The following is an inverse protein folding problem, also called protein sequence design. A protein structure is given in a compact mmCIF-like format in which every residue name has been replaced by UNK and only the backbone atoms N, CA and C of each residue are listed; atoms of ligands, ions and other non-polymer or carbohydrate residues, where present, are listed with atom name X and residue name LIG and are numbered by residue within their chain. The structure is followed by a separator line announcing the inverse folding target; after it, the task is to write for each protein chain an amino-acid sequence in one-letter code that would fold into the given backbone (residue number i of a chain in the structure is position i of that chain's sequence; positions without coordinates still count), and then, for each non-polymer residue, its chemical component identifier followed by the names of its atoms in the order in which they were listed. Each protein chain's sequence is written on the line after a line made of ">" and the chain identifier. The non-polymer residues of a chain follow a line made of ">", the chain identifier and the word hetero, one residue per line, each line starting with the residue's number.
data_IF_325127490474
#
_entry.id   IF_325127490474
#
_cell.length_a   1.000
_cell.length_b   1.000
_cell.length_c   1.000
_cell.angle_alpha   90.00
_cell.angle_beta   90.00
_cell.angle_gamma   90.00
#
_symmetry.space_group_name_H-M   'P 1'
#
loop_
_entity.id
_entity.type
_entity.pdbx_description
1 polymer ?
#
# COMPACT_ATOMS: atom_id res chain seq x y z
N UNK A 1 -26.00 -21.09 -46.68
CA UNK A 1 -25.98 -19.93 -47.21
C UNK A 1 -25.61 -19.19 -46.49
N UNK A 2 -23.62 -19.16 -46.47
CA UNK A 2 -22.89 -18.25 -45.47
C UNK A 2 -23.29 -16.73 -46.04
N UNK A 3 -23.66 -15.78 -45.30
CA UNK A 3 -24.07 -14.65 -45.18
C UNK A 3 -22.62 -13.53 -44.44
N UNK A 4 -21.90 -13.32 -45.46
CA UNK A 4 -20.63 -12.61 -44.57
C UNK A 4 -20.98 -11.13 -43.93
N UNK A 5 -20.06 -11.21 -42.90
CA UNK A 5 -19.77 -9.48 -42.35
C UNK A 5 -19.83 -8.65 -43.20
N UNK A 6 -20.23 -7.34 -42.68
CA UNK A 6 -19.41 -6.14 -42.85
C UNK A 6 -19.40 -4.98 -41.66
N UNK A 7 -18.04 -5.63 -41.21
CA UNK A 7 -17.56 -4.30 -40.35
C UNK A 7 -17.44 -3.17 -40.91
N UNK A 8 -18.18 -2.10 -40.05
CA UNK A 8 -17.95 -0.96 -40.80
C UNK A 8 -16.40 0.08 -39.80
N UNK A 9 -15.24 0.30 -40.45
CA UNK A 9 -14.26 0.73 -39.72
C UNK A 9 -14.83 2.37 -40.19
N UNK A 10 -15.28 3.12 -39.10
CA UNK A 10 -15.25 4.11 -39.12
C UNK A 10 -13.82 4.76 -38.67
N UNK A 11 -12.72 5.59 -39.66
CA UNK A 11 -11.93 6.38 -39.61
C UNK A 11 -11.37 7.58 -38.98
N UNK A 12 -11.96 7.94 -37.66
CA UNK A 12 -11.88 9.21 -37.09
C UNK A 12 -10.42 9.72 -37.57
N UNK A 13 -10.25 10.69 -38.54
CA UNK A 13 -9.06 11.56 -38.35
C UNK A 13 -9.73 13.06 -37.59
N UNK A 14 -8.28 12.49 -36.25
CA UNK A 14 -8.83 13.82 -34.86
C UNK A 14 -8.38 15.29 -36.21
N UNK A 15 -9.01 16.22 -36.04
CA UNK A 15 -8.70 17.35 -36.07
C UNK A 15 -8.65 18.06 -35.38
N UNK A 16 -7.27 18.39 -34.54
CA UNK A 16 -6.99 19.05 -32.91
C UNK A 16 -7.46 20.15 -33.73
N UNK A 17 -8.68 20.88 -32.73
CA UNK A 17 -8.65 22.27 -32.84
C UNK A 17 -8.03 22.86 -31.94
N UNK A 18 -7.51 24.33 -31.62
CA UNK A 18 -6.86 24.66 -30.56
C UNK A 18 -7.39 24.90 -29.19
N UNK A 19 -6.79 24.10 -28.28
CA UNK A 19 -7.09 24.26 -27.07
C UNK A 19 -7.36 25.67 -26.54
N UNK A 20 -8.46 26.05 -25.88
CA UNK A 20 -8.72 27.20 -25.10
C UNK A 20 -8.30 26.88 -23.75
N UNK A 21 -7.15 27.93 -23.86
CA UNK A 21 -6.35 27.46 -22.17
C UNK A 21 -7.44 28.27 -20.37
N UNK A 22 -7.86 26.71 -20.15
CA UNK A 22 -8.48 27.83 -18.76
C UNK A 22 -8.65 26.89 -17.39
N UNK A 23 -7.36 25.89 -17.85
CA UNK A 23 -7.59 24.92 -16.89
C UNK A 23 -5.75 25.27 -15.83
N UNK A 24 -5.63 25.42 -14.74
CA UNK A 24 -4.31 25.38 -14.59
C UNK A 24 -3.29 23.82 -14.75
N UNK A 25 -2.88 23.84 -15.71
CA UNK A 25 -2.17 22.55 -15.09
C UNK A 25 -0.42 22.85 -14.55
N UNK A 26 -0.75 22.18 -13.18
CA UNK A 26 0.27 22.17 -12.29
C UNK A 26 1.39 21.12 -12.72
N UNK A 27 2.02 20.91 -13.45
CA UNK A 27 3.18 20.29 -14.17
C UNK A 27 4.22 19.75 -12.97
N UNK A 28 4.45 20.28 -12.32
CA UNK A 28 5.54 19.86 -11.27
C UNK A 28 5.25 18.33 -10.78
N UNK A 29 4.23 17.55 -10.57
CA UNK A 29 3.89 16.26 -9.93
C UNK A 29 3.56 15.05 -11.03
N UNK A 30 3.32 15.17 -12.16
CA UNK A 30 2.36 14.36 -13.10
C UNK A 30 1.10 13.83 -12.31
N UNK A 31 0.47 14.61 -11.68
CA UNK A 31 -0.60 14.85 -11.41
C UNK A 31 -1.73 15.47 -12.02
N UNK A 32 -2.73 15.31 -12.52
CA UNK A 32 -4.08 15.96 -13.29
C UNK A 32 -5.18 15.56 -12.47
N UNK A 33 -5.53 17.30 -12.43
CA UNK A 33 -6.77 17.19 -11.79
C UNK A 33 -8.05 18.35 -12.63
N UNK A 34 -8.95 17.54 -12.70
CA UNK A 34 -10.57 18.34 -13.53
C UNK A 34 -11.26 17.99 -11.99
N UNK A 35 -11.23 19.72 -11.28
CA UNK A 35 -12.22 19.93 -10.68
C UNK A 35 -13.40 21.07 -11.63
N UNK A 36 -14.41 20.81 -11.65
CA UNK A 36 -15.64 21.39 -12.31
C UNK A 36 -17.12 21.35 -11.47
N UNK A 37 -17.24 22.42 -11.37
CA UNK A 37 -18.72 22.58 -10.12
C UNK A 37 -19.47 23.39 -11.19
N UNK A 38 -19.22 23.58 -12.20
CA UNK A 38 -20.15 23.91 -13.90
C UNK A 38 -20.35 25.34 -13.42
N UNK A 39 -19.87 26.06 -12.41
CA UNK A 39 -20.55 27.51 -11.94
C UNK A 39 -19.76 28.58 -13.22
N UNK A 40 -18.56 28.90 -13.99
CA UNK A 40 -18.13 29.27 -14.84
C UNK A 40 -18.48 28.48 -16.35
N UNK A 41 -19.63 27.77 -16.44
CA UNK A 41 -19.82 27.52 -17.78
C UNK A 41 -20.67 27.99 -18.12
N UNK A 42 -21.01 28.44 -19.41
CA UNK A 42 -22.29 29.01 -20.14
C UNK A 42 -23.56 28.32 -20.01
N UNK A 43 -24.56 28.40 -20.02
CA UNK A 43 -25.93 27.80 -19.81
C UNK A 43 -26.04 26.93 -21.64
N UNK A 44 -26.48 25.63 -21.34
CA UNK A 44 -26.55 25.14 -22.99
C UNK A 44 -24.97 24.54 -23.43
N UNK A 45 -24.23 24.87 -23.25
CA UNK A 45 -22.62 24.53 -23.17
C UNK A 45 -22.21 22.97 -22.89
N UNK A 46 -21.76 22.33 -23.00
CA UNK A 46 -21.39 20.78 -22.73
C UNK A 46 -20.30 21.34 -21.36
N UNK A 47 -19.73 20.22 -20.78
CA UNK A 47 -18.89 20.00 -19.96
C UNK A 47 -17.41 20.97 -20.53
N UNK A 48 -16.25 21.27 -20.04
CA UNK A 48 -14.91 22.02 -20.32
C UNK A 48 -14.20 20.24 -20.70
N UNK A 49 -13.68 20.10 -21.68
CA UNK A 49 -12.76 19.21 -21.67
C UNK A 49 -13.30 18.22 -22.71
N UNK A 50 -14.68 18.14 -22.54
CA UNK A 50 -15.35 17.27 -22.78
C UNK A 50 -15.68 16.89 -24.76
N UNK A 51 -16.17 16.14 -25.32
CA UNK A 51 -17.13 16.02 -26.26
C UNK A 51 -18.43 15.82 -25.75
N UNK A 52 -19.01 16.08 -26.69
CA UNK A 52 -20.94 15.48 -26.72
C UNK A 52 -21.46 15.14 -28.40
N UNK A 53 -21.78 14.21 -28.27
CA UNK A 53 -22.41 13.34 -29.20
C UNK A 53 -24.01 13.00 -29.12
N UNK A 54 -24.70 13.68 -29.75
CA UNK A 54 -26.24 13.98 -29.83
C UNK A 54 -27.07 14.95 -29.30
N UNK A 55 -27.45 15.17 -28.75
CA UNK A 55 -28.82 16.58 -27.86
C UNK A 55 -29.04 15.88 -26.82
N UNK A 56 -28.74 16.78 -25.55
CA UNK A 56 -29.43 16.61 -23.76
C UNK A 56 -28.55 16.54 -23.21
N UNK A 57 -27.11 16.49 -23.39
CA UNK A 57 -26.20 16.94 -22.10
C UNK A 57 -25.61 18.16 -22.84
N UNK A 58 -25.92 18.80 -21.36
CA UNK A 58 -25.31 20.50 -21.08
C UNK A 58 -25.60 20.84 -19.61
N UNK A 59 -24.85 22.17 -19.65
CA UNK A 59 -25.07 23.02 -18.26
C UNK A 59 -26.77 23.77 -18.34
N UNK A 60 -26.62 23.21 -17.18
CA UNK A 60 -28.00 24.16 -16.76
C UNK A 60 -28.34 24.30 -15.27
N UNK A 61 -29.33 25.44 -14.66
CA UNK A 61 -29.85 26.03 -13.96
C UNK A 61 -30.78 25.57 -13.78
N UNK A 62 -31.13 24.07 -13.60
CA UNK A 62 -32.74 23.13 -13.30
C UNK A 62 -32.55 22.80 -12.24
N UNK A 63 -31.26 22.52 -11.67
CA UNK A 63 -30.88 21.73 -10.50
C UNK A 63 -29.32 21.83 -10.18
N UNK A 64 -29.03 21.98 -9.10
CA UNK A 64 -27.47 21.80 -8.28
C UNK A 64 -27.18 21.14 -7.10
N UNK A 65 -26.35 20.68 -6.69
CA UNK A 65 -26.26 20.54 -5.68
C UNK A 65 -25.34 21.70 -4.84
N UNK A 66 -24.47 22.33 -5.07
CA UNK A 66 -24.33 23.11 -4.76
C UNK A 66 -24.34 24.11 -5.70
N UNK A 67 -24.07 25.73 -5.23
CA UNK A 67 -23.97 26.95 -6.78
C UNK A 67 -25.54 27.08 -7.25
N UNK A 68 -25.50 27.04 -8.64
CA UNK A 68 -26.58 27.47 -9.34
C UNK A 68 -26.54 26.83 -10.41
N UNK A 69 -25.40 26.16 -10.78
CA UNK A 69 -25.63 25.37 -12.00
C UNK A 69 -25.32 24.13 -11.70
N UNK A 70 -25.08 23.00 -12.98
CA UNK A 70 -24.74 21.51 -12.64
C UNK A 70 -25.10 21.20 -14.29
N UNK A 71 -24.30 19.92 -14.69
CA UNK A 71 -24.72 19.60 -15.99
C UNK A 71 -25.67 18.51 -15.75
N UNK A 72 -26.87 18.66 -16.69
CA UNK A 72 -27.95 17.69 -16.82
C UNK A 72 -27.44 16.85 -18.19
N UNK A 73 -28.44 15.80 -18.19
CA UNK A 73 -28.06 14.93 -19.03
C UNK A 73 -29.65 14.30 -19.41
N UNK A 74 -30.61 14.64 -20.02
CA UNK A 74 -31.81 14.56 -20.70
C UNK A 74 -31.90 13.24 -21.45
N UNK A 75 -31.86 12.24 -20.98
CA UNK A 75 -32.41 11.16 -22.28
C UNK A 75 -33.21 11.15 -23.22
N UNK A 76 -32.68 10.90 -24.09
CA UNK A 76 -33.82 11.08 -25.45
C UNK A 76 -34.04 9.65 -26.05
N UNK A 77 -35.34 9.54 -26.90
CA UNK A 77 -35.46 8.11 -27.93
C UNK A 77 -34.58 8.07 -28.83
N UNK A 78 -34.05 7.69 -29.11
CA UNK A 78 -33.27 7.40 -30.70
C UNK A 78 -32.29 6.33 -31.02
N UNK A 79 -31.45 6.44 -31.68
CA UNK A 79 -29.69 5.97 -31.49
C UNK A 79 -29.39 5.10 -30.08
N UNK A 80 -29.26 3.86 -29.66
CA UNK A 80 -28.46 3.40 -28.25
C UNK A 80 -27.54 4.18 -28.47
N UNK A 81 -26.81 4.33 -27.30
CA UNK A 81 -25.95 5.36 -26.82
C UNK A 81 -25.71 6.55 -27.26
N UNK A 82 -26.78 7.21 -27.30
CA UNK A 82 -27.38 8.50 -27.27
C UNK A 82 -27.99 9.09 -26.40
N UNK A 83 -28.01 10.58 -25.50
CA UNK A 83 -26.66 11.07 -25.79
C UNK A 83 -25.25 10.63 -25.19
N UNK A 84 -24.27 11.14 -25.41
CA UNK A 84 -23.34 10.65 -25.07
C UNK A 84 -22.23 11.93 -24.85
N UNK A 85 -21.50 11.37 -23.55
CA UNK A 85 -20.09 12.75 -23.69
C UNK A 85 -18.78 11.72 -23.53
N UNK A 86 -17.83 12.25 -24.27
CA UNK A 86 -16.46 11.72 -23.87
C UNK A 86 -15.83 12.90 -23.29
N UNK A 87 -14.90 12.43 -21.84
CA UNK A 87 -14.57 13.69 -21.35
C UNK A 87 -12.44 12.85 -20.92
N UNK A 88 -11.67 14.04 -21.74
CA UNK A 88 -10.65 13.48 -21.99
C UNK A 88 -9.64 13.30 -20.62
N UNK A 89 -9.08 12.42 -20.64
CA UNK A 89 -7.91 12.17 -19.39
C UNK A 89 -6.71 12.14 -19.87
N UNK A 90 -5.17 12.22 -18.87
CA UNK A 90 -4.21 10.95 -19.27
C UNK A 90 -3.50 10.93 -17.79
N UNK A 91 -4.21 10.00 -17.14
CA UNK A 91 -3.97 9.67 -15.70
C UNK A 91 -2.35 8.38 -15.78
N UNK A 92 -1.55 8.17 -15.84
CA UNK A 92 -0.31 7.34 -16.10
C UNK A 92 0.03 6.15 -15.11
N UNK A 93 0.03 6.54 -13.74
CA UNK A 93 0.20 5.90 -12.96
C UNK A 93 -0.74 6.81 -11.76
N UNK A 94 -0.49 5.47 -10.74
CA UNK A 94 -0.50 5.46 -9.01
C UNK A 94 -2.31 5.45 -9.12
N UNK A 95 -3.14 5.75 -8.35
CA UNK A 95 -4.67 5.98 -7.96
C UNK A 95 -5.16 7.17 -8.49
N UNK A 96 -6.52 6.93 -9.61
CA UNK A 96 -7.18 7.56 -9.92
C UNK A 96 -8.20 7.83 -9.53
N UNK A 97 -8.76 9.16 -8.90
CA UNK A 97 -10.31 8.93 -8.02
C UNK A 97 -10.34 9.61 -9.01
N UNK A 98 -12.10 9.20 -8.90
CA UNK A 98 -13.61 10.03 -9.99
C UNK A 98 -14.33 10.43 -8.80
N UNK A 99 -14.63 11.48 -8.66
CA UNK A 99 -15.82 11.73 -7.71
C UNK A 99 -16.63 13.10 -8.16
N UNK A 100 -17.97 12.58 -8.03
CA UNK A 100 -19.40 13.72 -8.65
C UNK A 100 -20.31 13.66 -7.43
N UNK A 101 -21.20 14.40 -7.57
CA UNK A 101 -22.58 14.65 -7.41
C UNK A 101 -23.60 14.27 -8.28
N UNK A 102 -24.07 13.27 -7.67
CA UNK A 102 -25.65 13.08 -8.78
C UNK A 102 -27.06 13.06 -8.21
N UNK A 103 -27.72 13.40 -9.02
CA UNK A 103 -29.45 13.15 -9.00
C UNK A 103 -30.10 12.36 -10.19
N UNK A 104 -30.94 11.46 -9.60
CA UNK A 104 -31.04 10.88 -10.80
C UNK A 104 -32.45 10.82 -10.81
N UNK A 105 -33.22 10.23 -12.32
CA UNK A 105 -34.52 10.15 -12.04
C UNK A 105 -34.55 8.26 -11.55
N UNK A 106 -35.56 7.97 -11.74
CA UNK A 106 -36.17 6.15 -11.29
C UNK A 106 -35.88 5.41 -12.92
N UNK A 107 -36.33 6.01 -14.25
CA UNK A 107 -35.77 5.72 -15.36
C UNK A 107 -34.52 5.87 -16.21
N UNK A 108 -33.48 6.47 -15.35
CA UNK A 108 -32.12 7.27 -15.41
C UNK A 108 -31.43 5.72 -15.98
N UNK A 109 -31.45 5.73 -17.39
CA UNK A 109 -30.03 4.29 -18.31
C UNK A 109 -28.88 4.96 -18.33
N UNK A 110 -27.96 5.35 -17.36
CA UNK A 110 -26.51 6.01 -17.80
C UNK A 110 -25.86 4.28 -17.62
N UNK A 111 -24.58 4.69 -18.80
CA UNK A 111 -23.00 3.72 -18.53
C UNK A 111 -22.02 4.79 -18.45
N UNK A 112 -21.08 4.52 -17.54
CA UNK A 112 -20.12 4.83 -17.11
C UNK A 112 -18.77 4.24 -18.04
N UNK A 113 -17.97 4.26 -19.05
CA UNK A 113 -16.86 3.54 -19.17
C UNK A 113 -15.72 4.45 -18.81
N UNK A 114 -15.07 3.82 -18.47
CA UNK A 114 -13.60 3.94 -17.78
C UNK A 114 -12.09 3.64 -18.05
N UNK A 115 -12.07 4.12 -19.36
CA UNK A 115 -11.16 3.20 -20.61
C UNK A 115 -9.85 4.08 -20.65
N UNK A 116 -8.85 3.38 -21.20
CA UNK A 116 -7.51 3.35 -21.81
C UNK A 116 -7.57 3.37 -23.26
N UNK A 117 -7.55 4.59 -24.55
CA UNK A 117 -7.29 4.05 -25.82
C UNK A 117 -5.63 3.80 -26.24
N UNK A 118 -5.10 3.85 -25.51
CA UNK A 118 -3.22 3.88 -25.88
C UNK A 118 -3.08 2.11 -25.96
N UNK A 119 -4.07 1.34 -25.39
CA UNK A 119 -3.95 -0.41 -25.86
C UNK A 119 -4.17 -0.80 -26.45
N UNK A 120 -4.68 -0.57 -27.92
CA UNK A 120 -4.44 -1.09 -29.39
C UNK A 120 -5.43 -2.06 -29.50
N UNK A 121 -6.38 -2.25 -28.63
CA UNK A 121 -7.38 -3.97 -28.59
C UNK A 121 -8.82 -2.65 -28.59
N UNK A 122 -9.84 -3.68 -29.45
CA UNK A 122 -11.47 -3.39 -29.31
C UNK A 122 -11.87 -3.82 -28.01
N UNK A 123 -12.66 -2.80 -27.17
CA UNK A 123 -13.24 -2.81 -26.09
C UNK A 123 -12.17 -2.27 -24.72
N UNK A 124 -11.69 -1.27 -25.03
CA UNK A 124 -10.87 -0.45 -24.35
C UNK A 124 -11.03 0.02 -22.61
N UNK A 125 -12.30 -0.46 -22.11
CA UNK A 125 -12.73 -0.09 -21.31
C UNK A 125 -11.94 -0.90 -20.34
N UNK A 126 -11.17 -0.41 -18.64
CA UNK A 126 -11.08 -1.21 -17.53
C UNK A 126 -12.26 -1.58 -17.04
N UNK A 127 -13.30 -0.56 -16.24
CA UNK A 127 -14.13 -0.44 -15.55
C UNK A 127 -15.52 0.01 -16.34
N UNK A 128 -16.74 -0.22 -15.71
CA UNK A 128 -18.23 0.24 -16.33
C UNK A 128 -19.21 0.42 -14.71
N UNK A 129 -19.66 1.47 -15.04
CA UNK A 129 -20.91 1.71 -14.10
C UNK A 129 -22.06 1.94 -14.74
N UNK A 130 -23.04 1.27 -14.44
CA UNK A 130 -24.25 1.38 -14.74
C UNK A 130 -25.35 1.54 -13.61
N UNK A 131 -26.13 2.59 -13.90
CA UNK A 131 -27.09 3.14 -13.58
C UNK A 131 -28.53 2.62 -14.70
N UNK A 132 -29.18 2.03 -13.57
CA UNK A 132 -30.77 1.52 -14.58
C UNK A 132 -31.79 0.87 -13.12
N UNK A 133 -32.85 1.10 -13.54
CA UNK A 133 -33.86 0.38 -13.15
C UNK A 133 -33.49 1.21 -11.24
N UNK A 134 -33.55 2.68 -11.25
CA UNK A 134 -32.89 2.81 -10.10
C UNK A 134 -31.65 2.42 -9.08
N UNK A 135 -31.29 1.87 -9.52
CA UNK A 135 -30.30 1.34 -8.96
C UNK A 135 -28.47 1.67 -9.37
N UNK A 136 -27.45 1.43 -8.78
CA UNK A 136 -25.77 1.92 -9.12
C UNK A 136 -25.34 0.15 -9.24
N UNK A 137 -24.81 -0.14 -10.41
CA UNK A 137 -24.39 -1.35 -10.65
C UNK A 137 -22.95 -1.48 -11.15
N UNK A 138 -21.64 -2.54 -10.06
CA UNK A 138 -20.59 -2.25 -11.05
C UNK A 138 -20.19 -3.48 -11.27
N UNK A 139 -19.06 -3.54 -12.61
CA UNK A 139 -19.01 -4.96 -13.51
C UNK A 139 -18.52 -4.40 -14.82
N UNK A 140 -18.96 -5.33 -15.57
CA UNK A 140 -18.53 -5.02 -17.15
C UNK A 140 -19.99 -4.54 -17.48
N UNK A 141 -19.82 -3.54 -18.46
CA UNK A 141 -20.40 -3.16 -19.20
C UNK A 141 -21.52 -4.07 -20.03
N UNK A 142 -20.58 -4.42 -20.71
CA UNK A 142 -20.77 -5.70 -21.88
C UNK A 142 -21.03 -7.29 -21.08
N UNK A 143 -21.74 -7.54 -20.14
CA UNK A 143 -21.86 -8.80 -19.45
C UNK A 143 -23.14 -8.96 -18.40
N UNK A 144 -22.93 -9.41 -17.37
CA UNK A 144 -23.52 -9.21 -16.33
C UNK A 144 -22.97 -8.41 -14.85
N UNK A 145 -23.56 -7.31 -14.87
CA UNK A 145 -23.18 -6.32 -14.12
C UNK A 145 -23.35 -6.62 -12.59
N UNK A 146 -22.88 -6.24 -11.59
CA UNK A 146 -23.16 -6.39 -10.08
C UNK A 146 -23.67 -5.21 -9.45
N UNK A 147 -25.05 -5.58 -8.95
CA UNK A 147 -25.74 -4.56 -7.84
C UNK A 147 -24.80 -3.67 -6.90
N UNK A 148 -24.48 -2.76 -6.83
CA UNK A 148 -23.85 -2.18 -5.37
C UNK A 148 -24.58 -2.02 -4.47
N UNK A 149 -26.07 -0.77 -4.87
CA UNK A 149 -27.27 -0.26 -3.80
C UNK A 149 -28.11 0.27 -5.09
N UNK A 150 -29.20 0.45 -4.51
CA UNK A 150 -30.10 1.32 -4.73
C UNK A 150 -29.80 2.71 -4.59
N UNK A 151 -30.16 3.47 -5.27
CA UNK A 151 -30.01 4.58 -5.66
C UNK A 151 -30.89 5.88 -4.99
N UNK A 152 -30.88 7.24 -4.33
CA UNK A 152 -31.98 7.78 -3.60
C UNK A 152 -32.18 8.61 -4.89
N UNK A 153 -33.55 8.11 -5.69
CA UNK A 153 -34.03 9.04 -6.53
C UNK A 153 -34.51 10.55 -6.29
N UNK A 154 -33.94 11.04 -6.89
CA UNK A 154 -34.80 12.70 -7.06
C UNK A 154 -34.13 12.99 -5.59
N UNK A 155 -33.16 12.86 -5.40
CA UNK A 155 -32.05 13.11 -4.17
C UNK A 155 -30.66 13.36 -4.47
N UNK A 156 -29.99 14.23 -4.07
CA UNK A 156 -28.30 13.74 -4.43
C UNK A 156 -27.60 12.99 -3.92
N UNK A 157 -26.85 12.76 -4.17
CA UNK A 157 -25.71 11.18 -3.30
C UNK A 157 -24.72 11.79 -4.28
N UNK A 158 -23.08 11.13 -3.39
CA UNK A 158 -21.72 11.40 -4.02
C UNK A 158 -21.67 10.12 -4.13
N UNK A 159 -21.19 9.94 -5.12
CA UNK A 159 -20.34 9.04 -6.40
C UNK A 159 -18.87 8.98 -6.27
N UNK A 160 -17.80 7.61 -5.96
CA UNK A 160 -16.74 8.26 -5.87
C UNK A 160 -16.63 6.64 -6.62
N UNK A 161 -15.62 6.68 -7.57
CA UNK A 161 -14.95 5.85 -8.05
C UNK A 161 -12.96 5.80 -8.06
N UNK A 162 -12.59 4.39 -7.52
CA UNK A 162 -10.77 4.69 -7.14
C UNK A 162 -11.03 3.15 -8.53
N UNK A 163 -9.86 3.77 -9.09
CA UNK A 163 -8.96 2.70 -9.85
C UNK A 163 -7.27 2.84 -9.61
N UNK A 164 -6.55 1.82 -9.86
CA UNK A 164 -5.17 2.21 -10.12
C UNK A 164 -4.46 1.45 -11.55
N UNK A 165 -3.67 3.03 -11.77
CA UNK A 165 -3.27 3.13 -12.84
C UNK A 165 -2.01 2.56 -13.32
N UNK A 166 -1.36 2.34 -14.41
CA UNK A 166 0.20 1.89 -14.72
C UNK A 166 0.94 0.05 -14.23
N UNK A 167 1.49 0.65 -13.16
CA UNK A 167 2.27 -0.54 -12.98
C UNK A 167 1.34 -1.04 -11.64
N UNK A 168 0.57 0.06 -10.44
CA UNK A 168 -0.21 -0.19 -10.08
C UNK A 168 -1.79 -1.30 -9.82
N UNK A 169 -2.34 -1.61 -11.29
CA UNK A 169 -3.31 -1.71 -11.60
C UNK A 169 -3.32 -3.27 -11.35
N UNK A 170 -4.55 -3.41 -10.60
CA UNK A 170 -4.86 -4.49 -9.86
C UNK A 170 -5.86 -5.59 -10.47
N UNK A 171 -6.28 -4.93 -11.59
CA UNK A 171 -7.66 -5.53 -12.59
C UNK A 171 -8.63 -5.48 -11.58
N UNK A 172 -9.40 -4.13 -10.50
CA UNK A 172 -9.73 -4.01 -10.20
C UNK A 172 -10.11 -2.44 -9.82
N UNK A 173 -11.46 -2.09 -8.97
CA UNK A 173 -11.84 -0.93 -8.85
C UNK A 173 -12.31 -0.82 -7.54
N UNK A 174 -12.79 0.41 -6.41
CA UNK A 174 -13.70 0.36 -5.76
C UNK A 174 -14.44 1.80 -5.79
N UNK A 175 -16.04 1.39 -5.70
CA UNK A 175 -16.93 2.22 -5.71
C UNK A 175 -17.55 2.85 -4.33
N UNK A 176 -17.74 3.82 -4.51
CA UNK A 176 -18.31 4.33 -3.07
C UNK A 176 -19.55 5.12 -3.35
N UNK A 177 -20.63 4.84 -3.03
CA UNK A 177 -21.88 5.79 -3.02
C UNK A 177 -22.22 6.43 -1.30
N UNK A 178 -22.71 7.80 -1.30
CA UNK A 178 -22.51 8.30 -0.19
C UNK A 178 -23.91 9.57 -0.24
N UNK A 179 -24.76 8.91 1.04
CA UNK A 179 -26.21 9.92 1.08
C UNK A 179 -26.23 10.63 2.74
N UNK A 180 -26.24 12.14 2.57
CA UNK A 180 -25.87 12.62 3.40
C UNK A 180 -27.30 12.19 4.73
N UNK A 181 -26.52 11.90 5.56
CA UNK A 181 -26.95 11.46 7.08
C UNK A 181 -26.99 9.83 7.08
N UNK A 182 -26.22 9.29 6.03
CA UNK A 182 -26.39 8.02 5.76
C UNK A 182 -24.71 6.82 5.85
N UNK A 183 -24.76 6.13 6.16
CA UNK A 183 -23.52 5.40 6.06
C UNK A 183 -22.96 4.91 4.44
N UNK A 184 -22.18 4.92 4.18
CA UNK A 184 -21.54 4.96 2.83
C UNK A 184 -21.81 3.58 2.72
N UNK A 185 -22.00 3.30 1.12
CA UNK A 185 -22.00 2.06 1.02
C UNK A 185 -20.78 1.87 -0.38
N UNK A 186 -20.34 1.08 0.26
CA UNK A 186 -18.78 0.19 -0.97
C UNK A 186 -18.72 -1.08 -1.62
N UNK A 187 -18.32 -0.93 -2.52
CA UNK A 187 -17.87 -2.42 -3.16
C UNK A 187 -16.91 -2.14 -4.34
N UNK A 188 -16.22 -3.35 -4.27
CA UNK A 188 -15.19 -3.61 -5.50
C UNK A 188 -15.24 -4.46 -6.06
N UNK A 189 -15.16 -4.22 -7.65
CA UNK A 189 -15.83 -4.49 -8.78
C UNK A 189 -14.08 -5.22 -9.83
N UNK A 190 -14.45 -5.96 -10.38
CA UNK A 190 -13.23 -6.66 -11.36
C UNK A 190 -13.23 -5.49 -12.90
N UNK A 191 -12.49 -5.87 -12.91
CA UNK A 191 -12.03 -5.10 -14.10
C UNK A 191 -12.00 -5.42 -15.19
N UNK A 192 -12.43 -5.22 -16.39
CA UNK A 192 -11.91 -6.11 -17.68
C UNK A 192 -10.28 -6.14 -18.37
N UNK A 193 -10.36 -5.07 -18.29
CA UNK A 193 -8.70 -4.81 -18.86
C UNK A 193 -7.86 -5.41 -18.36
N UNK A 194 -6.63 -6.63 -19.14
CA UNK A 194 -5.58 -7.08 -18.80
C UNK A 194 -4.31 -6.27 -18.37
N UNK A 195 -4.32 -5.33 -19.10
CA UNK A 195 -3.23 -4.12 -18.42
C UNK A 195 -4.32 -2.61 -18.83
N UNK A 196 -3.84 -1.63 -18.04
CA UNK A 196 -4.73 -0.40 -17.66
C UNK A 196 -3.16 0.26 -17.92
N UNK A 197 -2.41 0.66 -18.70
CA UNK A 197 -1.01 1.66 -18.83
C UNK A 197 -1.68 3.01 -18.85
N UNK A 198 -2.87 3.82 -19.13
CA UNK A 198 -3.39 4.63 -19.18
C UNK A 198 -4.61 5.04 -18.73
N UNK A 199 -5.52 5.30 -17.75
CA UNK A 199 -6.89 5.77 -17.99
C UNK A 199 -6.88 7.27 -18.31
N UNK A 200 -7.19 7.45 -20.04
CA UNK A 200 -7.43 8.44 -20.97
C UNK A 200 -8.91 8.49 -21.74
N UNK A 201 -9.67 8.37 -20.50
CA UNK A 201 -11.47 8.91 -20.97
C UNK A 201 -11.84 8.23 -19.82
N UNK A 202 -13.04 9.38 -19.56
CA UNK A 202 -14.80 8.59 -19.18
C UNK A 202 -15.58 8.94 -20.19
N UNK A 203 -16.20 7.94 -20.45
CA UNK A 203 -17.48 8.19 -21.62
C UNK A 203 -19.00 7.98 -20.17
N UNK A 204 -20.02 8.56 -21.10
CA UNK A 204 -21.01 8.90 -20.32
C UNK A 204 -21.91 8.52 -21.57
N UNK A 205 -22.92 7.15 -21.54
CA UNK A 205 -23.52 6.98 -22.42
C UNK A 205 -24.98 7.07 -21.55
N UNK A 206 -25.96 7.43 -22.80
CA UNK A 206 -27.23 7.24 -22.92
C UNK A 206 -27.65 5.54 -23.17
N UNK A 207 -28.59 4.69 -22.29
CA UNK A 207 -28.72 3.54 -22.62
C UNK A 207 -30.54 3.59 -22.61
N UNK A 208 -31.11 4.52 -22.72
CA UNK A 208 -32.27 4.63 -22.41
C UNK A 208 -32.83 4.23 -23.54
N UNK A 209 -34.41 3.58 -23.03
CA UNK A 209 -34.96 2.86 -24.31
C UNK A 209 -36.72 4.07 -24.56
N UNK A 210 -36.28 4.99 -23.02
CA UNK A 210 -37.49 5.73 -23.26
C UNK A 210 -36.82 6.83 -22.66
N UNK A 211 -37.75 8.41 -23.47
CA UNK A 211 -37.44 9.50 -23.59
C UNK A 211 -37.60 10.67 -22.05
N UNK A 212 -37.22 11.07 -21.61
CA UNK A 212 -38.20 12.10 -20.28
C UNK A 212 -37.27 11.85 -19.02
N UNK A 213 -36.25 10.94 -18.71
CA UNK A 213 -35.55 10.66 -17.54
C UNK A 213 -34.37 11.56 -17.71
N UNK A 214 -34.31 11.86 -16.70
CA UNK A 214 -32.88 13.32 -16.50
C UNK A 214 -32.03 12.91 -15.48
N UNK A 215 -30.74 12.68 -15.88
CA UNK A 215 -29.83 13.06 -14.75
C UNK A 215 -29.13 14.25 -14.28
N UNK A 216 -28.41 14.72 -13.59
CA UNK A 216 -27.50 15.53 -12.66
C UNK A 216 -26.22 15.40 -12.26
N UNK A 217 -25.62 15.75 -13.07
CA UNK A 217 -24.10 15.66 -11.97
C UNK A 217 -23.31 16.80 -11.95
N UNK A 218 -23.12 17.44 -10.46
CA UNK A 218 -21.96 18.38 -10.09
C UNK A 218 -20.73 17.87 -9.28
N UNK A 219 -20.01 19.17 -8.74
CA UNK A 219 -19.05 18.76 -8.31
C UNK A 219 -18.36 17.51 -9.16
N UNK A 220 -17.91 17.38 -10.71
CA UNK A 220 -17.50 16.89 -11.05
C UNK A 220 -15.76 16.71 -10.82
N UNK A 221 -14.75 15.69 -9.96
CA UNK A 221 -13.33 15.86 -9.76
C UNK A 221 -12.97 14.77 -10.51
N UNK A 222 -12.13 14.83 -11.26
CA UNK A 222 -10.83 13.63 -11.40
C UNK A 222 -9.69 13.71 -11.12
N UNK A 223 -8.83 13.14 -10.51
CA UNK A 223 -7.52 13.25 -10.01
C UNK A 223 -6.52 11.65 -9.71
N UNK A 224 -5.61 11.80 -10.15
CA UNK A 224 -4.42 10.85 -10.23
C UNK A 224 -3.83 11.28 -8.99
N UNK A 225 -3.63 10.41 -8.05
CA UNK A 225 -2.76 10.40 -6.08
C UNK A 225 -1.80 9.23 -6.66
N UNK A 226 -0.37 9.75 -6.31
CA UNK A 226 0.65 8.66 -6.42
C UNK A 226 0.19 7.64 -5.39
N UNK A 227 0.52 6.36 -5.56
CA UNK A 227 0.27 5.82 -4.46
C UNK A 227 1.45 5.28 -3.32
N UNK A 228 1.17 5.85 -2.63
CA UNK A 228 2.47 5.57 -1.31
C UNK A 228 3.31 4.76 -1.33
N UNK A 229 4.50 4.47 -1.99
CA UNK A 229 5.44 3.13 -1.81
C UNK A 229 5.00 2.83 -0.28
N UNK A 230 5.28 1.68 -0.21
CA UNK A 230 5.25 1.22 1.31
C UNK A 230 6.40 1.80 1.99
N UNK A 231 6.57 2.08 3.37
CA UNK A 231 7.94 2.83 4.23
C UNK A 231 8.63 1.45 4.42
N UNK A 232 9.78 1.39 3.79
CA UNK A 232 11.24 0.72 4.20
C UNK A 232 10.48 -0.22 6.09
N UNK A 233 10.84 -1.15 6.51
CA UNK A 233 10.48 -2.00 7.26
C UNK A 233 11.82 -2.33 8.07
N UNK A 234 11.81 -1.78 9.39
CA UNK A 234 13.37 -2.05 10.07
C UNK A 234 13.18 -3.74 10.87
N UNK A 235 13.85 -4.47 10.36
CA UNK A 235 13.83 -5.82 11.14
C UNK A 235 15.39 -6.09 12.21
N UNK A 236 14.48 -6.39 13.15
CA UNK A 236 16.09 -6.75 14.26
C UNK A 236 15.94 -8.53 14.46
N UNK A 237 16.82 -8.96 14.70
CA UNK A 237 16.45 -10.35 14.92
C UNK A 237 17.72 -11.08 15.33
N UNK A 238 17.90 -12.18 16.72
CA UNK A 238 18.95 -12.48 17.22
C UNK A 238 18.37 -14.07 18.04
N UNK A 239 19.25 -14.79 18.87
CA UNK A 239 19.01 -15.49 19.88
C UNK A 239 17.66 -15.67 20.29
N UNK A 240 16.83 -16.62 20.70
CA UNK A 240 16.08 -16.63 21.70
C UNK A 240 16.31 -16.38 23.21
N UNK A 241 17.07 -16.95 23.48
CA UNK A 241 18.21 -16.70 24.91
C UNK A 241 19.40 -16.99 25.26
N UNK A 242 19.59 -16.10 25.83
CA UNK A 242 21.33 -15.97 26.55
C UNK A 242 21.11 -16.03 27.87
N UNK A 243 22.75 -16.10 28.35
CA UNK A 243 23.13 -16.40 29.86
C UNK A 243 23.90 -14.84 30.70
N UNK A 244 23.52 -14.38 31.41
CA UNK A 244 23.84 -12.71 32.27
C UNK A 244 25.68 -12.94 31.64
N UNK A 245 26.28 -11.79 31.63
CA UNK A 245 27.52 -10.97 31.41
C UNK A 245 28.31 -11.61 29.92
N UNK A 246 27.30 -12.49 28.76
CA UNK A 246 27.70 -13.17 27.79
C UNK A 246 27.48 -11.99 26.73
N UNK A 247 28.57 -11.59 25.84
CA UNK A 247 28.09 -11.23 24.49
C UNK A 247 27.24 -11.71 23.94
N UNK A 248 26.63 -11.38 23.41
CA UNK A 248 25.42 -11.33 22.48
C UNK A 248 25.15 -10.27 21.01
N UNK A 249 24.40 -10.91 20.02
CA UNK A 249 24.77 -10.07 18.56
C UNK A 249 22.53 -9.71 17.94
N UNK A 250 22.33 -8.90 17.92
CA UNK A 250 21.17 -8.45 17.56
C UNK A 250 21.73 -8.30 16.20
N UNK A 251 21.06 -8.99 14.72
CA UNK A 251 20.90 -8.82 13.58
C UNK A 251 20.03 -7.49 13.41
N UNK A 252 20.14 -6.30 12.53
CA UNK A 252 19.62 -5.53 11.99
C UNK A 252 19.50 -5.44 10.84
N UNK A 253 18.61 -5.26 10.12
CA UNK A 253 18.04 -5.31 8.71
C UNK A 253 16.82 -4.43 8.26
N UNK A 254 16.37 -4.13 6.54
CA UNK A 254 15.87 -4.12 6.13
C UNK A 254 14.71 -4.83 5.27
N UNK A 255 13.09 -4.61 5.51
CA UNK A 255 12.26 -5.23 4.23
C UNK A 255 11.67 -4.05 3.81
N UNK A 256 10.75 -4.01 2.89
CA UNK A 256 9.83 -3.67 1.94
C UNK A 256 10.90 -2.20 0.75
N UNK A 257 12.12 -2.62 0.98
CA UNK A 257 12.56 -1.05 -0.08
C UNK A 257 12.28 -1.37 -0.84
N UNK A 258 11.42 -0.09 -1.83
CA UNK A 258 11.02 -0.66 -3.58
C UNK A 258 12.39 0.34 -4.14
N UNK A 259 12.85 1.39 -3.11
CA UNK A 259 13.97 2.67 -3.86
C UNK A 259 14.70 2.44 -2.38
N UNK A 260 15.77 1.74 -3.07
CA UNK A 260 17.19 1.73 -2.64
C UNK A 260 17.78 2.98 -1.48
N UNK A 261 18.48 2.65 -0.59
CA UNK A 261 18.28 3.57 0.53
C UNK A 261 19.93 3.99 0.77
N UNK A 262 20.36 5.01 0.15
CA UNK A 262 21.36 5.90 0.11
C UNK A 262 21.91 6.08 1.39
N UNK A 263 21.60 6.35 2.42
CA UNK A 263 21.95 6.90 3.84
C UNK A 263 20.40 6.42 4.73
N UNK A 264 20.70 5.75 5.66
CA UNK A 264 20.15 5.60 7.20
C UNK A 264 20.81 6.13 8.30
N UNK A 265 19.80 6.86 9.47
CA UNK A 265 20.38 6.88 10.84
C UNK A 265 19.26 6.33 11.82
N UNK A 266 19.74 5.26 12.19
CA UNK A 266 18.83 4.34 13.33
C UNK A 266 19.08 4.45 14.56
N UNK A 267 18.30 4.43 15.58
CA UNK A 267 18.48 4.37 17.14
C UNK A 267 17.50 3.56 17.33
N UNK A 268 18.78 2.58 18.12
CA UNK A 268 18.14 1.92 18.90
C UNK A 268 17.92 1.70 20.07
N UNK A 269 17.13 1.17 21.24
CA UNK A 269 16.62 1.94 22.59
C UNK A 269 17.13 0.16 23.00
N UNK A 270 17.31 0.07 24.07
CA UNK A 270 17.44 -0.88 25.63
C UNK A 270 17.39 -0.39 26.68
N UNK A 271 17.08 -1.31 27.35
CA UNK A 271 16.93 -1.29 29.14
C UNK A 271 18.55 -1.11 29.80
N UNK A 272 19.04 -0.18 29.95
CA UNK A 272 20.63 0.11 30.50
C UNK A 272 20.98 -1.00 31.93
N UNK A 273 20.06 -1.00 32.40
CA UNK A 273 19.95 -1.85 33.95
C UNK A 273 20.57 -3.46 33.69
N UNK A 274 19.69 -3.98 32.04
CA UNK A 274 19.59 -5.18 31.89
C UNK A 274 20.83 -5.41 30.79
N UNK A 275 21.00 -4.29 29.43
CA UNK A 275 22.02 -4.69 28.71
C UNK A 275 22.99 -3.32 28.58
N UNK A 276 24.14 -3.69 28.16
CA UNK A 276 25.24 -2.58 27.71
C UNK A 276 25.74 -2.93 25.73
N UNK A 277 25.46 -1.83 25.27
CA UNK A 277 25.74 -1.79 23.91
C UNK A 277 27.47 -1.59 23.85
N UNK A 278 28.05 -2.56 23.19
CA UNK A 278 29.82 -2.80 22.89
C UNK A 278 29.92 -2.91 21.54
N UNK A 279 29.62 -3.16 20.48
CA UNK A 279 29.94 -2.37 19.48
C UNK A 279 28.99 -2.71 17.86
N UNK A 280 29.42 -2.44 16.75
CA UNK A 280 28.49 -2.41 16.00
C UNK A 280 29.30 -2.58 14.51
N UNK A 281 28.75 -3.74 13.73
CA UNK A 281 29.76 -3.90 12.49
C UNK A 281 28.94 -4.06 11.28
N UNK A 282 29.17 -3.60 9.96
CA UNK A 282 28.82 -3.98 8.62
C UNK A 282 28.82 -5.33 8.54
N UNK A 283 27.78 -5.62 7.97
CA UNK A 283 27.61 -7.70 7.26
C UNK A 283 28.05 -7.07 5.40
N UNK A 284 27.92 -6.40 5.49
CA UNK A 284 28.31 -6.17 3.62
C UNK A 284 29.15 -4.80 3.97
N UNK A 285 30.05 -5.11 2.55
CA UNK A 285 31.25 -4.40 2.28
C UNK A 285 30.80 -3.24 1.39
N UNK A 286 29.75 -3.16 0.74
CA UNK A 286 29.13 -2.32 0.49
C UNK A 286 28.18 -0.49 1.32
N UNK A 287 28.48 -1.08 2.63
CA UNK A 287 27.64 -0.45 3.62
C UNK A 287 28.76 -0.02 4.46
N UNK A 288 28.73 1.07 4.73
CA UNK A 288 29.94 2.16 5.61
C UNK A 288 29.19 2.42 6.67
N UNK A 289 29.53 2.25 8.26
CA UNK A 289 29.04 2.35 9.09
C UNK A 289 29.69 3.66 9.82
N UNK A 290 29.28 4.90 10.02
CA UNK A 290 29.49 5.32 10.92
C UNK A 290 29.69 5.26 12.36
N UNK A 291 30.53 5.75 13.41
CA UNK A 291 30.69 5.48 14.72
C UNK A 291 29.45 5.36 15.82
N UNK A 292 29.32 4.40 16.00
CA UNK A 292 28.04 4.23 17.20
C UNK A 292 28.14 5.68 18.14
N UNK A 293 27.10 6.37 18.20
CA UNK A 293 27.05 7.47 19.23
C UNK A 293 26.08 7.35 20.21
N UNK A 294 26.23 7.20 21.59
CA UNK A 294 25.73 6.85 22.61
C UNK A 294 24.48 8.30 23.03
N UNK A 295 23.39 8.06 22.43
CA UNK A 295 22.75 9.86 22.72
C UNK A 295 22.28 9.98 24.24
N UNK A 296 22.03 8.68 24.55
CA UNK A 296 21.71 8.47 26.35
C UNK A 296 21.70 7.13 27.03
N UNK A 297 21.44 6.61 27.91
CA UNK A 297 22.00 5.64 28.75
C UNK A 297 20.84 4.91 28.09
N UNK A 298 21.38 3.40 27.37
CA UNK A 298 20.17 2.81 26.88
C UNK A 298 19.76 3.47 25.50
N UNK A 299 20.34 4.35 24.50
CA UNK A 299 19.85 5.19 23.11
C UNK A 299 21.40 4.59 22.34
N UNK A 300 21.68 4.52 21.37
CA UNK A 300 22.50 4.04 20.47
C UNK A 300 22.17 4.59 19.25
N UNK A 301 22.36 5.66 18.46
CA UNK A 301 22.11 6.12 17.02
C UNK A 301 23.87 5.71 16.47
N UNK A 302 23.04 4.88 15.05
CA UNK A 302 24.61 4.63 14.11
C UNK A 302 23.67 5.23 12.70
N UNK A 303 24.77 6.58 12.03
CA UNK A 303 24.94 5.90 10.49
C UNK A 303 24.81 5.27 9.86
N UNK A 304 24.51 4.73 8.78
CA UNK A 304 24.84 3.32 7.68
C UNK A 304 24.61 4.11 6.20
N UNK A 305 25.80 4.08 5.22
CA UNK A 305 25.44 4.68 4.21
C UNK A 305 26.10 3.67 2.61
N UNK A 306 25.56 3.52 1.79
CA UNK A 306 25.63 2.84 0.28
C UNK A 306 27.09 3.44 -0.23
N UNK A 307 27.93 2.31 -0.27
CA UNK A 307 29.34 3.07 -0.94
C UNK A 307 28.60 2.72 -2.58
N UNK A 308 27.51 2.20 -3.17
CA UNK A 308 26.40 1.70 -4.41
C UNK A 308 25.61 3.13 -4.50
N UNK A 309 26.13 3.59 -5.04
CA UNK A 309 24.98 5.12 -5.77
C UNK A 309 24.21 4.91 -6.35
N UNK A 310 24.10 3.73 -7.37
CA UNK A 310 23.08 3.14 -8.42
C UNK A 310 22.24 2.55 -7.20
N UNK A 311 22.14 1.21 -7.12
CA UNK A 311 21.26 0.20 -6.63
C UNK A 311 20.60 1.01 -4.54
N UNK A 312 21.55 1.44 -3.86
CA UNK A 312 21.51 1.29 -2.45
C UNK A 312 21.72 0.50 -1.77
N UNK A 313 21.11 0.06 -0.71
CA UNK A 313 20.74 -0.60 0.55
C UNK A 313 19.41 -1.06 0.05
N UNK A 314 19.49 -2.21 0.02
CA UNK A 314 17.99 -2.76 -0.52
C UNK A 314 17.08 -3.55 0.70
N UNK A 315 16.44 -4.68 0.24
CA UNK A 315 15.63 -5.40 1.18
C UNK A 315 16.51 -6.33 1.73
N UNK A 316 17.80 -6.46 3.16
CA UNK A 316 18.48 -7.65 3.00
C UNK A 316 17.91 -7.68 5.17
N UNK A 317 17.44 -8.97 5.32
CA UNK A 317 17.72 -9.27 7.19
C UNK A 317 18.86 -9.15 7.76
N UNK A 318 19.87 -8.79 6.91
CA UNK A 318 21.25 -8.93 7.77
C UNK A 318 22.14 -7.71 7.43
N UNK A 319 21.65 -6.58 7.45
CA UNK A 319 22.89 -5.07 6.97
C UNK A 319 23.93 -5.27 8.22
N UNK A 320 23.07 -5.20 9.40
CA UNK A 320 24.91 -4.57 10.71
C UNK A 320 24.03 -5.65 11.41
N UNK A 321 25.76 -5.72 12.41
CA UNK A 321 25.39 -7.01 13.31
C UNK A 321 25.71 -5.47 15.19
N UNK A 322 24.81 -5.83 15.71
CA UNK A 322 24.79 -5.34 16.80
C UNK A 322 25.50 -6.10 18.42
N UNK A 323 26.26 -5.93 18.68
CA UNK A 323 26.84 -6.80 19.70
C UNK A 323 26.36 -5.67 20.94
N UNK A 324 25.82 -6.71 22.14
CA UNK A 324 25.27 -6.40 23.20
C UNK A 324 25.96 -7.00 24.17
N UNK A 325 26.17 -7.14 25.25
CA UNK A 325 26.43 -7.80 27.21
C UNK A 325 25.06 -7.66 27.83
N UNK A 326 25.00 -8.81 28.27
CA UNK A 326 23.78 -8.80 29.29
C UNK A 326 24.63 -8.79 30.83
N UNK A 327 23.74 -7.51 31.45
CA UNK A 327 24.04 -7.63 32.73
C UNK A 327 23.77 -8.17 33.87
N UNK A 328 24.19 -8.39 34.64
CA UNK A 328 24.00 -9.61 35.81
C UNK A 328 23.10 -8.99 36.52
N UNK A 329 21.92 -10.19 36.50
CA UNK A 329 20.11 -9.83 36.84
C UNK A 329 20.11 -10.99 38.27
N UNK A 330 19.38 -10.68 38.72
CA UNK A 330 18.84 -11.68 40.49
C UNK A 330 18.24 -13.04 40.04
N UNK A 331 16.98 -12.31 38.83
CA UNK A 331 16.47 -13.59 38.46
C UNK A 331 16.28 -13.45 36.56
N UNK A 332 15.86 -14.04 36.27
CA UNK A 332 15.93 -14.47 34.56
C UNK A 332 14.94 -13.55 34.46
N UNK A 333 14.98 -12.90 33.33
CA UNK A 333 14.34 -11.27 32.92
C UNK A 333 14.05 -11.57 31.57
N UNK A 334 13.23 -11.12 30.45
CA UNK A 334 12.89 -10.49 29.29
C UNK A 334 13.60 -9.30 29.20
N UNK A 335 14.46 -8.93 28.21
CA UNK A 335 14.75 -8.00 27.55
C UNK A 335 14.29 -7.63 26.51
N UNK A 336 14.27 -6.12 25.88
CA UNK A 336 14.00 -5.82 24.67
C UNK A 336 14.72 -4.90 23.86
N UNK A 337 15.28 -5.04 22.32
CA UNK A 337 15.83 -4.03 22.16
C UNK A 337 14.67 -3.37 20.47
N UNK A 338 14.67 -2.49 20.64
CA UNK A 338 13.64 -1.76 19.56
C UNK A 338 14.52 -0.52 18.61
N UNK A 339 13.57 -0.38 17.63
CA UNK A 339 14.20 0.48 16.75
C UNK A 339 13.40 1.90 17.27
N UNK A 340 13.64 3.17 18.23
CA UNK A 340 12.72 4.09 18.17
C UNK A 340 13.35 5.26 16.88
N UNK A 341 14.20 5.28 15.83
CA UNK A 341 14.29 6.21 15.50
C UNK A 341 14.45 5.13 13.90
N UNK A 342 14.69 5.78 12.66
CA UNK A 342 14.70 5.04 11.42
C UNK A 342 14.56 6.00 10.02
N UNK A 343 15.44 6.76 10.33
CA UNK A 343 15.24 8.15 9.45
C UNK A 343 15.89 7.93 8.08
N UNK A 344 15.73 7.76 6.89
CA UNK A 344 16.10 7.50 5.70
C UNK A 344 16.34 8.14 4.24
N UNK A 345 17.49 8.24 3.65
CA UNK A 345 17.01 8.85 2.75
C UNK A 345 17.33 8.30 1.27
N UNK A 346 16.44 8.06 -0.03
CA UNK A 346 16.68 7.18 -0.88
C UNK A 346 17.55 7.31 -2.02
N UNK A 347 18.33 6.75 -2.55
CA UNK A 347 18.83 7.22 -4.15
C UNK A 347 18.49 7.86 -5.10
N UNK A 348 17.17 8.55 -4.80
CA UNK A 348 17.12 9.63 -5.33
C UNK A 348 16.78 10.88 -4.87
N UNK A 349 17.36 10.58 -3.38
CA UNK A 349 17.38 12.25 -2.39
C UNK A 349 15.98 12.36 -1.54
N UNK A 350 14.75 11.42 -1.72
CA UNK A 350 13.72 11.49 -0.72
C UNK A 350 13.82 10.82 0.44
N UNK A 351 13.37 11.93 1.47
CA UNK A 351 13.82 11.26 2.78
C UNK A 351 12.80 10.13 2.94
N UNK A 352 12.52 9.27 3.40
CA UNK A 352 11.72 8.50 4.01
C UNK A 352 11.63 8.27 5.93
N UNK A 353 10.76 7.74 6.64
CA UNK A 353 11.02 7.24 7.70
C UNK A 353 10.53 5.61 7.80
N UNK A 354 11.68 4.84 8.13
CA UNK A 354 11.25 3.35 8.06
C UNK A 354 10.18 2.71 9.48
N UNK A 355 9.19 2.11 8.94
CA UNK A 355 8.57 0.84 10.24
C UNK A 355 9.54 0.83 11.19
N UNK A 356 9.05 0.53 12.48
CA UNK A 356 9.92 0.37 13.58
C UNK A 356 10.10 -0.61 13.80
N UNK A 357 10.69 -1.95 14.39
CA UNK A 357 10.64 -3.47 15.01
C UNK A 357 11.01 -3.15 16.10
N UNK A 358 11.11 -4.28 16.78
CA UNK A 358 11.51 -4.93 17.84
C UNK A 358 11.57 -6.00 18.06
N UNK A 359 12.74 -6.55 18.65
CA UNK A 359 13.16 -7.76 19.19
C UNK A 359 13.13 -8.09 20.47
N UNK A 360 12.76 -8.77 21.34
CA UNK A 360 12.98 -9.62 22.49
C UNK A 360 13.67 -10.52 22.87
N UNK A 361 14.22 -11.19 23.77
CA UNK A 361 15.56 -11.90 24.27
C UNK A 361 15.66 -12.27 25.98
N UNK A 362 15.69 -13.47 26.57
CA UNK A 362 15.54 -13.78 27.34
C UNK A 362 16.88 -14.07 28.32
N UNK A 363 16.74 -12.99 29.22
CA UNK A 363 18.39 -13.47 29.80
C UNK A 363 18.16 -14.33 31.11
N UNK A 364 18.73 -15.24 31.14
CA UNK A 364 18.85 -16.74 32.12
C UNK A 364 19.84 -16.28 33.38
N UNK A 365 19.72 -15.90 34.22
CA UNK A 365 20.24 -15.45 35.14
C UNK A 365 20.93 -16.51 36.29
N UNK A 366 20.33 -18.08 35.93
CA UNK A 366 20.72 -19.08 36.59
C UNK A 366 21.78 -19.14 36.36
N UNK A 367 22.88 -19.90 37.66
CA UNK A 367 24.04 -20.43 37.45
C UNK A 367 23.96 -21.26 36.13
N UNK A 368 25.19 -21.69 35.47
CA UNK A 368 25.19 -22.93 34.40
C UNK A 368 24.58 -23.98 34.74
N UNK A 369 25.23 -24.21 35.97
CA UNK A 369 24.41 -25.68 36.57
C UNK A 369 22.77 -26.00 37.37
N UNK A 370 22.35 -25.06 37.28
CA UNK A 370 20.82 -24.75 37.65
C UNK A 370 20.14 -25.18 36.19
N UNK A 371 20.04 -26.45 35.76
CA UNK A 371 19.63 -26.93 34.50
C UNK A 371 18.12 -26.50 34.81
N UNK A 372 17.18 -27.29 35.34
CA UNK A 372 15.95 -27.59 35.67
C UNK A 372 15.49 -26.14 36.56
N UNK A 373 16.06 -24.81 36.51
CA UNK A 373 15.47 -23.56 36.61
C UNK A 373 14.70 -23.74 38.22
N UNK A 374 15.29 -24.84 39.22
CA UNK A 374 14.81 -24.53 40.79
C UNK A 374 15.31 -24.03 41.38
N UNK A 375 16.27 -23.06 41.29
CA UNK A 375 17.39 -22.09 42.15
C UNK A 375 17.75 -22.98 42.96
N UNK A 376 18.37 -24.50 42.79
CA UNK A 376 19.49 -24.95 43.59
C UNK A 376 19.78 -25.89 42.06
N UNK A 377 21.41 -26.43 42.14
CA UNK A 377 22.05 -27.32 41.28
C UNK A 377 22.11 -28.59 42.31
N UNK A 378 21.22 -29.71 41.85
CA UNK A 378 21.04 -30.95 42.47
C UNK A 378 20.94 -32.20 41.56
N UNK A 379 20.37 -33.23 41.40
CA UNK A 379 20.68 -34.23 41.17
C UNK A 379 19.39 -34.37 39.71
N UNK A 380 18.58 -33.17 40.12
CA UNK A 380 17.15 -33.18 38.99
C UNK A 380 18.18 -32.46 38.27
N UNK A 381 19.11 -31.73 38.28
CA UNK A 381 19.44 -30.88 37.28
C UNK A 381 20.09 -31.46 35.89
N UNK A 382 21.22 -32.84 36.84
CA UNK A 382 21.65 -34.05 35.88
C UNK A 382 20.64 -34.93 35.41
N UNK A 383 19.54 -35.12 35.90
CA UNK A 383 18.54 -35.44 35.10
C UNK A 383 17.57 -34.79 33.87
N UNK A 384 17.96 -33.53 34.10
CA UNK A 384 16.84 -32.68 32.70
C UNK A 384 17.98 -32.13 32.07
N UNK A 385 19.66 -32.36 32.15
CA UNK A 385 20.51 -32.38 30.75
C UNK A 385 20.67 -33.87 30.13
N UNK A 386 20.06 -34.85 30.77
CA UNK A 386 19.76 -36.13 29.92
C UNK A 386 19.21 -35.69 28.80
N UNK A 387 18.12 -34.89 29.13
CA UNK A 387 17.46 -34.86 27.63
C UNK A 387 18.13 -34.25 26.11
N UNK A 388 19.08 -33.96 26.23
CA UNK A 388 20.33 -33.30 25.20
C UNK A 388 21.18 -33.48 24.78
N UNK A 389 21.59 -34.85 26.25
CA UNK A 389 22.81 -35.44 25.81
C UNK A 389 23.30 -35.75 24.28
N UNK A 390 24.62 -35.83 24.10
CA UNK A 390 24.82 -36.34 22.50
C UNK A 390 24.63 -34.97 21.29
N UNK A 391 23.89 -34.04 22.01
CA UNK A 391 23.31 -32.88 20.77
C UNK A 391 24.93 -32.22 20.93
N UNK A 392 24.73 -31.23 19.66
CA UNK A 392 26.07 -30.50 19.12
C UNK A 392 25.86 -29.49 18.31
N UNK A 393 27.26 -28.47 18.41
CA UNK A 393 26.70 -27.06 17.47
C UNK A 393 26.29 -27.48 16.41
N UNK A 394 26.68 -28.69 15.51
CA UNK A 394 25.76 -29.05 14.21
C UNK A 394 24.31 -29.31 13.63
N UNK A 395 23.74 -29.68 15.33
CA UNK A 395 22.21 -30.26 15.85
C UNK A 395 21.40 -28.96 14.91
N UNK A 396 20.18 -29.59 14.49
CA UNK A 396 19.39 -28.75 13.80
C UNK A 396 18.85 -27.47 14.93
N UNK A 397 18.41 -27.82 16.27
CA UNK A 397 17.97 -27.11 16.99
C UNK A 397 19.04 -26.99 17.72
N UNK A 398 20.27 -27.22 17.46
CA UNK A 398 21.04 -26.33 18.78
C UNK A 398 20.97 -24.54 19.04
N UNK A 399 20.30 -24.32 18.28
CA UNK A 399 19.87 -22.47 18.59
C UNK A 399 18.87 -22.41 19.84
N UNK A 400 18.42 -23.70 19.80
CA UNK A 400 17.46 -23.33 20.93
C UNK A 400 18.10 -24.40 22.76
N UNK A 401 18.93 -25.64 22.25
CA UNK A 401 19.49 -26.52 23.43
C UNK A 401 20.84 -25.90 23.84
N UNK A 402 21.61 -25.01 23.04
CA UNK A 402 23.08 -24.77 23.99
C UNK A 402 23.49 -24.18 24.85
N UNK A 403 21.97 -24.00 25.62
CA UNK A 403 22.28 -23.17 26.45
C UNK A 403 22.87 -24.57 27.90
N UNK A 404 22.13 -25.73 27.31
CA UNK A 404 22.62 -26.92 28.35
C UNK A 404 24.20 -27.45 27.81
N UNK A 405 24.64 -26.86 26.78
CA UNK A 405 26.10 -26.80 26.90
C UNK A 405 27.17 -25.96 28.16
N UNK A 406 27.14 -26.64 28.98
CA UNK A 406 27.63 -25.63 30.39
C UNK A 406 28.88 -25.63 30.55
N UNK A 407 29.70 -25.70 29.76
CA UNK A 407 30.82 -25.74 29.61
C UNK A 407 31.56 -24.92 28.39
N UNK A 408 31.05 -25.22 27.30
CA UNK A 408 30.59 -23.80 26.35
C UNK A 408 31.90 -24.54 25.16
N UNK A 409 31.91 -25.92 25.41
CA UNK A 409 32.86 -26.34 24.03
C UNK A 409 32.03 -27.08 22.94
N UNK A 410 31.26 -26.90 22.79
CA UNK A 410 30.13 -26.77 21.55
C UNK A 410 29.98 -28.41 21.35
N UNK A 411 29.69 -29.36 22.23
CA UNK A 411 28.59 -30.93 22.38
C UNK A 411 28.12 -30.61 24.28
N UNK A 412 27.11 -31.69 23.88
CA UNK A 412 26.55 -31.72 25.65
C UNK A 412 26.68 -32.96 25.58
N UNK A 413 27.79 -33.24 26.54
CA UNK A 413 28.73 -34.47 26.84
C UNK A 413 29.01 -34.77 27.92
N UNK A 414 29.77 -35.67 28.73
CA UNK A 414 29.76 -35.89 30.18
C UNK A 414 30.83 -34.65 31.28
N UNK A 415 31.42 -33.79 30.22
CA UNK A 415 31.83 -32.63 30.59
C UNK A 415 31.10 -31.02 31.72
N UNK A 416 29.77 -31.53 30.83
CA UNK A 416 28.60 -30.86 31.31
C UNK A 416 28.03 -31.06 32.50
N UNK A 417 28.26 -32.86 32.42
CA UNK A 417 27.33 -33.57 33.80
C UNK A 417 28.30 -33.47 35.16
N UNK A 418 29.66 -33.20 34.06
CA UNK A 418 31.02 -32.77 35.28
C UNK A 418 30.53 -31.36 36.05
N UNK A 419 30.94 -30.42 34.64
CA UNK A 419 30.46 -29.14 35.28
C UNK A 419 28.66 -29.13 36.24
N UNK A 420 27.90 -29.81 36.28
CA UNK A 420 26.69 -29.64 36.81
C UNK A 420 26.99 -30.32 38.48
N UNK A 421 27.57 -31.54 38.05
CA UNK A 421 28.16 -31.71 39.42
C UNK A 421 29.30 -31.25 40.46
N UNK A 422 30.31 -31.10 39.82
CA UNK A 422 31.16 -29.62 41.02
C UNK A 422 30.17 -28.52 41.51
N UNK A 423 29.13 -28.39 41.03
CA UNK A 423 28.54 -27.29 41.53
C UNK A 423 27.48 -27.30 42.44
N UNK A 424 26.93 -28.35 43.02
CA UNK A 424 26.08 -28.91 43.58
C UNK A 424 26.90 -29.08 45.14
#
# INVERSE_FOLDING_TARGET
>A
MIRKVMAIAVSFAVVLGPVVSGAAYAEESGIIVIDDGFETTELGNPMANSTVYGTGIEVSDEQAKDGGKSLRIREVTGDSWLPAMILSLNHTSGKSKLSMDMRVDADTSLEFELGDRTAGQPNQHAAGLLIKEGALFGGPVYGTPVKLTDLPLNQWFHLEVVIKVGPDFVKKYDVTVTVEGQAPVTGQFNSYAQIFPAFTYIGIYSNATQSGATAYIDNFRAVNEPIAEPAPVTKLSGEASIRIEKPFTVMYGLEQVTTGIAEQEITFEFNPQQLEFVSAASLHEGIALAEPVMDAPGKVRIGMTSTDTVQGIGSDPKIAALTFRAKSLTQSAFAKVSVSKADMTDIAGTAKSGERSSYNIEIIAEAPADVNRDGKVSIADLGTLTAHFGKNSSSADWHRVKLYDINEDGGIDIADYRAVASAM
#
